data_IF_138209067971
#
_entry.id   IF_138209067971
#
_cell.length_a   1.000
_cell.length_b   1.000
_cell.length_c   1.000
_cell.angle_alpha   90.00
_cell.angle_beta   90.00
_cell.angle_gamma   90.00
#
_symmetry.space_group_name_H-M   'P 1'
#
loop_
_entity.id
_entity.type
_entity.pdbx_description
1 polymer ?
#
# COMPACT_ATOMS: atom_id res chain seq x y z
N UNK A 1 -44.77 5.34 44.06
CA UNK A 1 -43.83 5.15 44.52
C UNK A 1 -42.85 3.83 44.14
N UNK A 2 -42.93 2.39 43.75
CA UNK A 2 -42.64 1.45 43.13
C UNK A 2 -42.28 1.94 41.76
N UNK A 3 -43.02 2.51 41.06
CA UNK A 3 -42.87 2.84 39.76
C UNK A 3 -42.62 4.20 39.50
N UNK A 4 -42.34 4.75 40.22
CA UNK A 4 -42.02 6.19 39.95
C UNK A 4 -40.42 6.12 40.36
N UNK A 5 -40.01 4.94 40.69
CA UNK A 5 -38.50 4.50 41.12
C UNK A 5 -37.79 4.40 40.22
N UNK A 6 -38.55 2.95 39.66
CA UNK A 6 -38.30 2.62 38.14
C UNK A 6 -38.04 3.45 36.74
N UNK A 7 -38.84 4.05 36.98
CA UNK A 7 -38.96 5.30 36.18
C UNK A 7 -37.66 6.20 36.03
N UNK A 8 -37.60 6.65 37.44
CA UNK A 8 -35.96 7.60 37.87
C UNK A 8 -35.39 6.87 37.32
N UNK A 9 -34.83 5.52 37.85
CA UNK A 9 -33.98 4.56 37.37
C UNK A 9 -33.91 4.08 35.92
N UNK A 10 -34.73 4.27 35.45
CA UNK A 10 -34.75 4.00 33.51
C UNK A 10 -33.84 5.42 32.84
N UNK A 11 -34.56 6.63 33.51
CA UNK A 11 -33.98 7.98 32.83
C UNK A 11 -32.38 8.57 33.70
N UNK A 12 -32.12 7.55 34.58
CA UNK A 12 -30.65 7.52 35.00
C UNK A 12 -30.19 7.11 34.43
N UNK A 13 -30.43 5.30 33.98
CA UNK A 13 -29.60 4.70 33.32
C UNK A 13 -29.26 5.14 31.74
N UNK A 14 -30.38 5.42 31.08
CA UNK A 14 -30.64 6.38 29.36
C UNK A 14 -29.52 7.18 29.59
N UNK A 15 -29.60 8.08 30.75
CA UNK A 15 -28.56 9.39 30.68
C UNK A 15 -27.02 9.29 30.90
N UNK A 16 -27.02 8.16 31.69
CA UNK A 16 -25.68 7.71 31.61
C UNK A 16 -25.22 6.95 30.58
N UNK A 17 -26.28 6.22 29.88
CA UNK A 17 -25.57 6.07 28.24
C UNK A 17 -25.38 6.77 27.49
N UNK A 18 -26.01 7.77 27.52
CA UNK A 18 -26.08 8.78 26.42
C UNK A 18 -25.04 10.27 26.86
N UNK A 19 -24.50 9.95 28.00
CA UNK A 19 -23.15 10.19 28.41
C UNK A 19 -22.27 10.03 28.10
N UNK A 20 -21.60 8.31 28.17
CA UNK A 20 -20.93 7.33 28.03
C UNK A 20 -20.80 7.65 26.19
N UNK A 21 -21.80 7.34 25.39
CA UNK A 21 -21.57 7.81 23.88
C UNK A 21 -21.36 8.74 23.60
N UNK A 22 -21.91 9.96 24.28
CA UNK A 22 -21.00 10.84 23.70
C UNK A 22 -19.67 10.71 23.97
N UNK A 23 -18.93 10.43 24.93
CA UNK A 23 -17.54 10.02 25.27
C UNK A 23 -17.09 9.19 24.36
N UNK A 24 -17.57 8.34 23.66
CA UNK A 24 -16.71 7.66 22.47
C UNK A 24 -17.04 7.92 21.64
N UNK A 25 -18.30 9.00 20.86
CA UNK A 25 -18.22 9.91 19.85
C UNK A 25 -16.85 10.64 20.17
N UNK A 26 -17.09 11.62 21.23
CA UNK A 26 -15.44 12.51 21.10
C UNK A 26 -14.34 11.84 20.94
N UNK A 27 -13.99 10.49 21.58
CA UNK A 27 -12.86 9.58 21.23
C UNK A 27 -12.72 9.27 19.92
N UNK A 28 -13.96 9.07 18.90
CA UNK A 28 -13.63 8.88 17.41
C UNK A 28 -13.35 10.35 17.17
N UNK A 29 -14.07 11.32 17.53
CA UNK A 29 -13.58 12.43 16.91
C UNK A 29 -12.44 13.38 17.07
N UNK A 30 -11.69 12.67 18.05
CA UNK A 30 -9.93 12.95 17.98
C UNK A 30 -9.64 12.26 17.51
N UNK A 31 -9.98 10.65 17.29
CA UNK A 31 -8.96 10.15 16.36
C UNK A 31 -8.95 10.76 14.16
N UNK A 32 -10.57 10.95 14.70
CA UNK A 32 -10.77 11.66 13.12
C UNK A 32 -9.89 12.92 12.72
N UNK A 33 -9.88 13.49 13.78
CA UNK A 33 -8.97 14.79 13.32
C UNK A 33 -7.66 14.87 13.77
N UNK A 34 -7.31 13.83 14.19
CA UNK A 34 -5.58 13.02 14.01
C UNK A 34 -5.44 12.56 12.45
N UNK A 35 -6.62 12.46 11.53
CA UNK A 35 -6.73 11.89 10.12
C UNK A 35 -6.41 12.93 9.34
N UNK A 36 -6.57 13.93 10.18
CA UNK A 36 -6.78 15.10 9.04
C UNK A 36 -5.48 15.83 8.71
N UNK A 37 -4.82 15.86 10.03
CA UNK A 37 -3.35 16.33 10.22
C UNK A 37 -1.97 15.57 9.55
N UNK A 38 -2.79 14.19 8.50
CA UNK A 38 -1.52 13.26 7.56
C UNK A 38 -0.58 13.11 8.62
N UNK A 39 -0.50 12.62 9.38
CA UNK A 39 0.81 12.40 10.36
C UNK A 39 0.57 10.67 11.02
N UNK A 40 0.79 9.64 9.91
CA UNK A 40 0.89 8.18 10.40
C UNK A 40 1.35 7.59 11.50
N UNK A 41 2.28 8.06 12.16
CA UNK A 41 2.88 7.96 13.23
C UNK A 41 1.82 8.43 14.48
N UNK A 42 1.39 9.43 14.39
CA UNK A 42 0.03 9.99 15.71
C UNK A 42 -0.69 9.14 15.36
N UNK A 43 -1.64 8.65 14.40
CA UNK A 43 -2.58 7.95 13.69
C UNK A 43 -2.00 6.01 14.48
N UNK A 44 -1.19 5.67 14.20
CA UNK A 44 -0.73 4.68 14.68
C UNK A 44 -0.63 4.14 16.33
N UNK A 45 -0.06 5.45 16.91
CA UNK A 45 -0.23 5.36 18.73
C UNK A 45 -1.81 5.45 18.97
N UNK A 46 -2.22 6.24 18.09
CA UNK A 46 -3.68 6.29 18.47
C UNK A 46 -5.28 4.95 18.66
N UNK A 47 -4.46 3.61 17.61
CA UNK A 47 -5.23 2.59 17.10
C UNK A 47 -5.42 2.08 18.21
N UNK A 48 -4.71 1.95 19.62
CA UNK A 48 -5.21 0.60 21.07
C UNK A 48 -5.92 2.01 21.21
N UNK A 49 -6.26 3.25 21.53
CA UNK A 49 -7.34 4.06 21.88
C UNK A 49 -8.66 4.19 20.85
N UNK A 50 -8.13 4.03 19.95
CA UNK A 50 -9.81 3.76 19.18
C UNK A 50 -10.08 2.24 19.36
N UNK A 51 -9.51 1.36 19.61
CA UNK A 51 -9.99 -0.52 19.59
C UNK A 51 -10.85 -0.50 20.87
N UNK A 52 -10.38 0.35 21.89
CA UNK A 52 -10.70 0.42 22.88
C UNK A 52 -12.41 1.12 23.29
N UNK A 53 -12.38 2.39 22.30
CA UNK A 53 -13.11 2.99 22.06
C UNK A 53 -14.14 2.24 20.97
N UNK A 54 -14.19 1.52 20.07
CA UNK A 54 -14.96 0.52 19.49
C UNK A 54 -15.63 -0.54 20.37
N UNK A 55 -14.89 -1.52 21.20
CA UNK A 55 -15.31 -2.10 21.95
C UNK A 55 -15.92 -1.86 22.99
N UNK A 56 -16.05 -0.84 23.98
CA UNK A 56 -17.03 -0.13 24.81
C UNK A 56 -18.13 -0.01 24.22
N UNK A 57 -17.98 0.75 22.76
CA UNK A 57 -19.80 0.89 21.93
C UNK A 57 -20.03 -0.05 21.40
N UNK A 58 -19.74 -1.23 21.45
CA UNK A 58 -19.79 -2.86 21.05
C UNK A 58 -20.89 -2.81 22.03
N UNK A 59 -20.37 -2.93 23.17
CA UNK A 59 -20.40 -3.33 24.92
C UNK A 59 -21.53 -2.87 25.27
N UNK A 60 -21.65 -1.70 25.22
CA UNK A 60 -22.49 -0.23 26.36
C UNK A 60 -23.46 0.08 25.23
N UNK A 61 -23.48 0.33 24.13
CA UNK A 61 -24.45 1.00 23.04
C UNK A 61 -25.41 0.04 22.96
N UNK A 62 -26.99 0.95 23.37
CA UNK A 62 -28.11 0.07 23.09
C UNK A 62 -28.49 0.25 21.75
N UNK A 63 -28.29 1.29 20.71
CA UNK A 63 -28.23 1.37 19.28
C UNK A 63 -27.08 1.02 18.38
N UNK A 64 -26.12 1.02 18.97
CA UNK A 64 -24.56 0.46 17.96
C UNK A 64 -24.00 -0.85 18.21
N UNK A 65 -24.81 -2.03 18.91
CA UNK A 65 -24.01 -2.98 19.27
C UNK A 65 -24.60 -4.18 18.19
N UNK A 66 -25.34 -4.15 17.09
CA UNK A 66 -25.51 -4.51 16.06
C UNK A 66 -24.23 -5.19 15.30
N UNK A 67 -23.69 -6.68 14.99
CA UNK A 67 -22.58 -6.84 13.99
C UNK A 67 -22.68 -5.84 12.80
N UNK A 68 -23.98 -5.78 12.10
CA UNK A 68 -24.04 -4.98 10.84
C UNK A 68 -23.50 -3.41 10.95
N UNK A 69 -23.34 -2.65 12.26
CA UNK A 69 -23.34 -1.67 12.84
C UNK A 69 -22.01 -1.39 12.89
N UNK A 70 -21.71 -1.89 13.40
CA UNK A 70 -19.96 -2.44 13.85
C UNK A 70 -19.36 -2.53 12.89
N UNK A 71 -19.52 -3.59 11.75
CA UNK A 71 -18.64 -3.61 10.60
C UNK A 71 -18.86 -2.47 9.74
N UNK A 72 -20.08 -1.45 9.75
CA UNK A 72 -20.29 0.07 8.99
C UNK A 72 -19.06 0.73 9.32
N UNK A 73 -19.30 0.84 10.86
CA UNK A 73 -18.54 1.66 11.12
C UNK A 73 -16.62 0.86 10.96
N UNK A 74 -16.58 0.23 11.39
CA UNK A 74 -14.74 0.01 10.72
C UNK A 74 -14.93 -0.02 9.45
N UNK A 75 -15.59 -0.52 8.23
CA UNK A 75 -16.00 -0.03 7.07
C UNK A 75 -15.70 1.65 6.98
N UNK A 76 -16.14 2.66 7.77
CA UNK A 76 -15.96 4.03 7.82
C UNK A 76 -14.20 4.30 7.91
N UNK A 77 -14.14 4.04 9.00
CA UNK A 77 -12.47 3.90 9.59
C UNK A 77 -11.35 3.67 8.60
N UNK A 78 -11.80 2.54 8.41
CA UNK A 78 -11.14 1.90 7.26
C UNK A 78 -10.95 2.99 5.99
N UNK A 79 -11.76 3.47 5.62
CA UNK A 79 -11.67 4.28 4.33
C UNK A 79 -11.12 5.63 4.44
N UNK A 80 -11.39 6.01 5.64
CA UNK A 80 -10.89 7.50 6.50
C UNK A 80 -9.25 7.50 6.46
N UNK A 81 -8.73 6.11 7.04
CA UNK A 81 -7.12 5.69 7.01
C UNK A 81 -6.65 5.78 5.64
N UNK A 82 -7.28 4.80 4.77
CA UNK A 82 -6.72 4.97 4.09
C UNK A 82 -7.28 6.18 2.95
N UNK A 83 -7.76 6.91 2.67
CA UNK A 83 -7.83 8.55 2.40
C UNK A 83 -6.45 9.19 2.76
N UNK A 84 -6.51 9.01 4.51
CA UNK A 84 -5.26 10.27 5.09
C UNK A 84 -3.84 9.05 4.19
N UNK A 85 -3.89 7.87 3.78
CA UNK A 85 -2.63 7.26 3.59
C UNK A 85 -2.56 7.91 2.39
N UNK A 86 -3.54 7.77 1.18
CA UNK A 86 -3.11 8.62 -0.13
C UNK A 86 -2.87 9.91 0.19
N UNK A 87 -3.58 10.73 1.11
CA UNK A 87 -3.06 12.79 1.25
C UNK A 87 -1.56 12.39 1.81
N UNK A 88 -0.91 11.97 2.78
CA UNK A 88 0.68 11.60 3.37
C UNK A 88 1.19 11.41 1.75
N UNK A 89 0.89 10.23 1.37
CA UNK A 89 1.67 9.75 0.25
C UNK A 89 2.14 10.91 -0.66
N UNK A 90 1.15 11.54 -1.59
CA UNK A 90 1.39 12.81 -2.30
C UNK A 90 1.85 13.57 -1.58
N UNK A 91 1.38 14.03 -0.18
CA UNK A 91 2.23 15.14 0.46
C UNK A 91 1.82 16.64 -0.29
N UNK A 92 1.20 16.77 -0.81
CA UNK A 92 0.93 18.27 -1.88
C UNK A 92 1.08 17.63 -3.56
N UNK A 93 2.06 17.21 -3.77
CA UNK A 93 2.16 16.51 -4.86
C UNK A 93 0.99 16.77 -5.56
N UNK A 94 0.97 17.59 -7.30
CA UNK A 94 0.61 17.03 -8.47
C UNK A 94 0.28 15.63 -8.64
N UNK A 95 1.78 15.16 -9.26
CA UNK A 95 1.98 14.01 -9.64
C UNK A 95 2.54 13.00 -8.93
N UNK A 96 2.47 11.57 -8.61
CA UNK A 96 3.35 10.67 -8.11
C UNK A 96 4.76 10.65 -8.39
N UNK A 97 4.98 10.38 -9.57
CA UNK A 97 6.14 10.14 -9.90
C UNK A 97 7.05 11.13 -9.93
N UNK A 98 6.62 12.43 -9.16
CA UNK A 98 7.63 13.50 -9.32
C UNK A 98 8.33 13.66 -7.70
N UNK A 99 7.80 12.75 -7.17
CA UNK A 99 8.16 12.67 -5.63
C UNK A 99 9.35 11.50 -5.60
N UNK A 100 10.80 12.23 -4.63
CA UNK A 100 11.75 11.58 -5.11
C UNK A 100 11.26 9.69 -4.67
N UNK A 101 11.92 8.72 -5.26
CA UNK A 101 11.70 7.10 -4.87
C UNK A 101 11.88 6.97 -3.54
N UNK A 102 12.67 6.92 -2.80
CA UNK A 102 13.20 7.08 -1.56
C UNK A 102 12.14 6.82 -0.43
N UNK A 103 12.34 8.36 -0.99
CA UNK A 103 10.90 9.24 -0.08
C UNK A 103 9.18 8.46 -0.19
N UNK A 104 9.02 8.42 -1.79
CA UNK A 104 7.81 7.77 -1.79
C UNK A 104 7.80 6.32 -0.99
N UNK A 105 8.72 5.66 -2.13
CA UNK A 105 8.40 3.92 -1.29
C UNK A 105 8.58 3.79 0.63
N UNK A 106 9.16 5.05 0.95
CA UNK A 106 9.44 4.96 2.98
C UNK A 106 7.64 5.47 3.30
N UNK A 107 7.12 6.57 2.32
CA UNK A 107 5.88 6.68 2.66
C UNK A 107 4.41 5.62 2.54
N UNK A 108 4.79 5.04 1.53
CA UNK A 108 4.21 3.47 1.10
C UNK A 108 4.33 2.42 2.26
N UNK A 109 5.50 2.28 2.32
CA UNK A 109 5.84 1.12 3.69
C UNK A 109 4.97 1.76 4.57
N UNK A 110 5.39 3.14 5.40
CA UNK A 110 4.64 2.94 6.31
C UNK A 110 3.23 3.46 6.49
N UNK A 111 2.32 3.50 5.35
CA UNK A 111 1.44 3.58 5.21
C UNK A 111 0.67 2.04 5.01
N UNK A 112 1.89 1.15 4.93
CA UNK A 112 1.54 -0.16 4.77
C UNK A 112 1.24 -1.13 6.41
N UNK A 113 2.81 -0.94 6.79
CA UNK A 113 2.85 -0.59 8.22
C UNK A 113 1.24 -0.55 9.20
N UNK A 114 0.65 0.99 8.91
CA UNK A 114 -0.54 1.08 9.44
C UNK A 114 -1.45 0.15 9.02
N UNK A 115 -1.90 -0.48 8.16
CA UNK A 115 -2.50 -1.51 8.20
C UNK A 115 -2.46 -2.55 8.91
N UNK A 116 -1.17 -3.22 8.93
CA UNK A 116 -1.07 -3.98 9.50
C UNK A 116 -0.78 -3.81 11.16
N UNK A 117 -0.63 -2.86 11.89
CA UNK A 117 -0.89 -2.15 13.08
C UNK A 117 -2.45 -2.40 13.39
N UNK A 118 -3.16 -1.73 12.70
CA UNK A 118 -4.80 -1.57 13.11
C UNK A 118 -4.93 -3.08 12.78
N UNK A 119 -4.91 -4.21 11.58
CA UNK A 119 -5.42 -5.47 11.88
C UNK A 119 -4.83 -6.18 13.17
N UNK A 120 -3.49 -5.87 13.63
CA UNK A 120 -3.10 -6.43 14.84
C UNK A 120 -3.67 -6.35 16.19
N UNK A 121 -4.31 -5.25 16.00
CA UNK A 121 -4.77 -4.60 17.67
C UNK A 121 -6.27 -5.01 17.25
N UNK A 122 -7.04 -4.93 16.50
CA UNK A 122 -8.18 -6.10 16.14
C UNK A 122 -8.06 -7.06 16.44
N UNK A 123 -7.28 -7.70 15.95
CA UNK A 123 -6.99 -9.42 16.49
C UNK A 123 -6.38 -9.65 17.85
N UNK A 124 -5.96 -8.63 18.11
CA UNK A 124 -5.94 -8.85 19.90
C UNK A 124 -6.80 -8.57 20.58
N UNK A 125 -7.68 -7.22 20.28
CA UNK A 125 -8.89 -6.89 20.93
C UNK A 125 -10.33 -8.28 20.88
N UNK A 126 -10.16 -8.85 19.81
CA UNK A 126 -10.57 -9.99 19.44
C UNK A 126 -11.08 -11.02 20.31
N UNK A 127 -8.96 -11.24 20.33
CA UNK A 127 -8.73 -12.40 20.78
C UNK A 127 -9.11 -12.35 22.67
N UNK A 128 -8.61 -10.68 23.37
CA UNK A 128 -9.31 -10.63 24.68
C UNK A 128 -10.91 -10.71 24.79
N UNK A 129 -11.54 -10.60 24.18
CA UNK A 129 -13.09 -10.53 24.29
C UNK A 129 -13.08 -12.50 24.10
N UNK A 130 -12.72 -13.40 23.66
CA UNK A 130 -12.80 -14.64 23.51
C UNK A 130 -12.64 -15.25 25.28
N UNK A 131 -11.39 -14.72 25.22
CA UNK A 131 -11.58 -15.06 27.24
C UNK A 131 -12.41 -14.80 28.23
N UNK A 132 -13.24 -13.05 27.91
CA UNK A 132 -14.06 -13.22 28.12
C UNK A 132 -15.40 -13.39 28.39
N UNK A 133 -16.54 -14.67 28.81
CA UNK A 133 -17.35 -15.08 28.54
C UNK A 133 -19.06 -14.48 28.74
N UNK A 134 -18.89 -12.97 29.27
CA UNK A 134 -19.41 -12.08 29.80
C UNK A 134 -19.52 -10.57 28.78
N UNK A 135 -18.04 -10.58 27.93
CA UNK A 135 -18.02 -9.88 27.60
C UNK A 135 -18.94 -10.09 25.72
N UNK A 136 -19.35 -9.31 25.08
CA UNK A 136 -19.51 -9.47 23.43
C UNK A 136 -18.42 -9.82 22.54
N UNK A 137 -18.73 -10.66 22.01
CA UNK A 137 -18.15 -11.11 20.92
C UNK A 137 -17.78 -10.57 19.56
N UNK A 138 -17.03 -10.26 18.85
CA UNK A 138 -16.54 -9.52 17.74
C UNK A 138 -16.61 -10.44 16.46
N UNK A 139 -18.09 -11.10 16.60
CA UNK A 139 -18.32 -11.97 15.57
C UNK A 139 -18.38 -11.40 13.97
N UNK A 140 -18.10 -9.99 13.52
CA UNK A 140 -17.72 -9.82 12.23
C UNK A 140 -16.66 -10.00 11.62
N UNK A 141 -17.07 -9.78 10.22
CA UNK A 141 -15.77 -10.76 9.59
C UNK A 141 -15.10 -9.58 8.86
N UNK A 142 -13.14 -9.88 9.30
CA UNK A 142 -12.17 -9.50 9.11
C UNK A 142 -12.08 -8.85 7.66
N UNK A 143 -12.54 -9.61 6.63
CA UNK A 143 -12.22 -9.32 5.02
C UNK A 143 -13.47 -8.29 4.68
N UNK A 144 -14.56 -7.90 5.19
CA UNK A 144 -15.32 -6.53 4.63
C UNK A 144 -14.40 -5.24 5.24
N UNK A 145 -13.58 -5.71 6.74
CA UNK A 145 -13.30 -4.30 7.58
C UNK A 145 -11.79 -4.05 6.93
N UNK A 146 -11.14 -4.86 6.01
CA UNK A 146 -9.83 -4.98 5.79
C UNK A 146 -9.53 -4.93 4.76
N UNK A 147 -10.33 -5.62 3.52
CA UNK A 147 -10.45 -6.26 2.53
C UNK A 147 -9.73 -5.02 1.36
N UNK A 148 -10.57 -3.58 1.90
CA UNK A 148 -10.23 -2.45 1.00
C UNK A 148 -8.67 -2.07 1.14
N UNK A 149 -8.24 -1.90 2.40
CA UNK A 149 -7.15 -1.82 2.90
C UNK A 149 -5.96 -2.62 1.75
N UNK A 150 -6.09 -3.54 2.26
CA UNK A 150 -5.15 -5.06 1.53
C UNK A 150 -5.18 -4.73 0.13
N UNK A 151 -6.47 -4.26 -0.81
CA UNK A 151 -6.53 -4.00 -1.91
C UNK A 151 -5.09 -2.41 -2.29
N UNK A 152 -5.97 -1.53 -1.15
CA UNK A 152 -4.90 -0.38 -1.43
C UNK A 152 -2.86 -0.72 -1.27
N UNK A 153 -3.15 -1.74 -0.28
CA UNK A 153 -1.46 -2.12 0.46
C UNK A 153 -0.83 -2.83 -0.82
N UNK A 154 -1.64 -3.60 -1.80
CA UNK A 154 -1.48 -4.16 -2.96
C UNK A 154 -1.25 -3.20 -4.61
N UNK A 155 -2.12 -2.25 -4.36
CA UNK A 155 -1.30 -1.21 -5.08
C UNK A 155 -0.48 -0.18 -4.93
N UNK A 156 -0.19 -0.20 -3.68
CA UNK A 156 0.92 0.62 -3.47
C UNK A 156 2.61 -0.49 -3.64
N UNK A 157 2.41 -1.80 -3.49
CA UNK A 157 3.26 -2.44 -4.19
C UNK A 157 3.81 -2.75 -5.66
N UNK A 158 2.75 -2.49 -6.36
CA UNK A 158 2.40 -2.39 -7.63
C UNK A 158 3.22 -1.24 -8.48
N UNK A 159 2.59 -0.17 -7.52
CA UNK A 159 3.60 1.19 -7.83
C UNK A 159 5.11 1.09 -7.36
N UNK A 160 5.56 0.61 -6.07
CA UNK A 160 6.88 0.53 -6.12
C UNK A 160 7.61 -0.24 -6.79
N UNK A 161 7.51 -1.21 -7.10
CA UNK A 161 7.44 -2.22 -8.36
C UNK A 161 8.12 -1.54 -9.93
N UNK A 162 7.68 -0.67 -10.13
CA UNK A 162 7.20 0.51 -11.05
C UNK A 162 8.34 1.02 -10.83
N UNK A 163 8.89 1.81 -9.72
CA UNK A 163 9.79 2.89 -9.52
C UNK A 163 10.76 1.77 -9.15
N UNK A 164 11.21 0.64 -8.63
CA UNK A 164 12.28 -0.18 -8.82
C UNK A 164 12.79 -0.64 -9.76
N UNK A 165 12.09 -1.15 -10.48
CA UNK A 165 12.13 -1.21 -12.25
C UNK A 165 12.79 -0.02 -13.04
N UNK A 166 12.26 1.11 -12.80
CA UNK A 166 12.78 2.23 -13.61
C UNK A 166 14.24 2.57 -13.19
N UNK A 167 13.76 2.58 -11.88
CA UNK A 167 15.83 2.21 -11.30
C UNK A 167 16.56 1.76 -11.62
N UNK A 168 16.16 0.13 -11.87
CA UNK A 168 17.20 -0.72 -11.76
C UNK A 168 17.46 -0.30 -13.97
N UNK A 169 16.55 -0.15 -14.41
CA UNK A 169 16.70 0.32 -15.62
C UNK A 169 17.66 1.44 -15.92
N UNK A 170 17.75 2.53 -15.12
CA UNK A 170 17.90 3.96 -15.67
C UNK A 170 19.28 4.07 -16.03
N UNK A 171 20.20 3.14 -16.03
CA UNK A 171 21.96 2.98 -16.39
C UNK A 171 21.84 2.58 -17.76
N UNK A 172 20.63 1.81 -18.56
CA UNK A 172 20.36 2.01 -20.06
C UNK A 172 20.64 2.86 -21.04
N UNK A 173 19.99 4.35 -20.52
CA UNK A 173 19.90 5.44 -21.59
C UNK A 173 21.23 6.00 -21.53
N UNK A 174 22.55 5.60 -20.34
CA UNK A 174 23.88 5.79 -20.37
C UNK A 174 24.60 5.19 -21.04
N UNK A 175 24.22 4.17 -21.72
CA UNK A 175 24.97 2.93 -22.38
C UNK A 175 25.31 3.49 -23.99
N UNK A 176 26.59 3.84 -24.45
CA UNK A 176 26.81 4.19 -25.78
C UNK A 176 27.53 2.69 -26.73
N UNK A 177 26.57 2.10 -27.02
CA UNK A 177 26.95 0.94 -28.22
C UNK A 177 25.68 1.02 -29.07
N UNK A 178 26.40 1.25 -30.42
CA UNK A 178 25.72 0.89 -31.62
C UNK A 178 24.67 0.08 -31.69
N UNK A 179 23.56 0.44 -32.21
CA UNK A 179 22.55 -0.75 -32.60
C UNK A 179 21.75 -1.30 -31.22
N UNK A 180 22.21 -0.55 -30.11
CA UNK A 180 21.31 -0.67 -28.35
C UNK A 180 20.14 0.39 -28.41
N UNK A 181 20.37 1.53 -29.64
CA UNK A 181 19.19 2.91 -29.89
C UNK A 181 18.16 2.47 -29.91
N UNK A 182 17.68 1.13 -30.67
CA UNK A 182 16.32 0.73 -30.55
C UNK A 182 15.05 0.25 -29.20
N UNK A 183 16.16 -0.33 -28.73
CA UNK A 183 15.73 -0.87 -27.48
C UNK A 183 15.59 0.45 -26.34
N UNK A 184 16.47 1.10 -25.67
CA UNK A 184 16.67 2.48 -25.39
C UNK A 184 15.53 3.61 -25.53
N UNK A 185 15.27 3.75 -27.17
CA UNK A 185 14.22 4.34 -27.24
C UNK A 185 12.35 3.68 -26.94
N UNK A 186 12.37 1.97 -26.77
CA UNK A 186 11.84 1.45 -26.80
C UNK A 186 11.23 1.54 -25.20
N UNK A 187 12.22 1.73 -24.55
CA UNK A 187 12.36 1.70 -23.22
C UNK A 187 11.53 3.27 -22.43
N UNK A 188 12.29 4.33 -23.04
CA UNK A 188 12.24 5.54 -22.92
C UNK A 188 10.19 5.83 -23.03
N UNK A 189 9.33 5.10 -24.19
CA UNK A 189 8.64 5.17 -24.25
C UNK A 189 7.56 4.42 -23.40
N UNK A 190 8.14 3.09 -23.06
CA UNK A 190 7.55 2.43 -22.25
C UNK A 190 7.38 3.31 -20.55
N UNK A 191 8.37 3.86 -19.98
CA UNK A 191 8.35 5.06 -18.67
C UNK A 191 7.45 6.25 -19.01
N UNK A 192 7.57 6.49 -20.18
CA UNK A 192 6.56 7.68 -20.21
C UNK A 192 5.30 7.09 -20.79
N UNK A 193 4.36 6.24 -21.10
CA UNK A 193 3.28 5.93 -20.97
C UNK A 193 2.77 5.39 -20.11
N UNK A 194 3.34 4.71 -18.96
CA UNK A 194 3.06 4.45 -17.26
C UNK A 194 2.89 6.33 -16.68
N UNK A 195 4.42 7.05 -16.90
CA UNK A 195 4.40 8.07 -16.07
C UNK A 195 3.43 9.54 -16.55
N UNK A 196 2.76 9.14 -17.85
CA UNK A 196 1.69 10.25 -18.54
C UNK A 196 0.30 9.91 -18.50
N UNK A 197 -0.38 9.13 -17.47
CA UNK A 197 -1.36 8.59 -17.19
C UNK A 197 -2.27 9.60 -16.19
N UNK A 198 -3.06 9.84 -16.35
CA UNK A 198 -3.86 11.42 -15.80
C UNK A 198 -4.84 11.03 -15.10
N UNK A 199 -5.22 9.59 -14.59
CA UNK A 199 -6.09 9.14 -13.33
C UNK A 199 -5.04 9.10 -12.25
N UNK A 200 -6.15 8.95 -10.82
CA UNK A 200 -5.54 9.02 -9.77
C UNK A 200 -4.62 7.21 -9.61
N UNK A 201 -3.70 7.08 -9.71
CA UNK A 201 -2.52 6.07 -9.79
C UNK A 201 -3.18 4.85 -8.58
N UNK A 202 -3.34 5.69 -7.20
CA UNK A 202 -3.62 5.55 -5.72
C UNK A 202 -5.00 5.31 -5.65
N UNK A 203 -5.65 5.09 -6.86
CA UNK A 203 -7.53 4.28 -6.72
C UNK A 203 -7.12 3.03 -7.25
N UNK A 204 -7.13 2.13 -5.86
CA UNK A 204 -7.08 0.81 -5.58
C UNK A 204 -8.49 0.47 -5.88
N UNK A 205 -10.12 1.08 -6.30
CA UNK A 205 -11.26 0.89 -6.85
C UNK A 205 -10.69 0.79 -8.05
N UNK A 206 -9.70 1.30 -8.52
CA UNK A 206 -10.19 1.35 -10.26
C UNK A 206 -9.02 0.20 -11.04
N UNK A 207 -9.62 -0.67 -12.31
CA UNK A 207 -8.70 -1.44 -12.65
C UNK A 207 -7.43 -0.72 -13.63
N UNK A 208 -7.49 0.43 -14.08
CA UNK A 208 -7.23 0.92 -15.04
C UNK A 208 -5.30 1.02 -15.05
N UNK A 209 -5.22 1.11 -13.33
CA UNK A 209 -3.88 1.22 -12.94
C UNK A 209 -3.15 -0.46 -13.34
N UNK A 210 -4.02 -1.35 -12.93
CA UNK A 210 -3.59 -2.64 -12.87
C UNK A 210 -3.42 -3.29 -14.26
N UNK A 211 -3.92 -2.80 -15.32
CA UNK A 211 -3.92 -3.13 -16.84
C UNK A 211 -3.02 -2.48 -17.31
N UNK A 212 -2.46 -1.21 -16.70
CA UNK A 212 -1.18 -0.56 -16.61
C UNK A 212 0.20 -1.56 -16.51
N UNK A 213 -0.16 -1.35 -15.18
CA UNK A 213 1.20 -1.84 -14.72
C UNK A 213 1.31 -3.19 -15.10
N UNK A 214 0.35 -4.32 -15.61
CA UNK A 214 0.27 -5.62 -16.50
C UNK A 214 1.24 -5.25 -17.61
N UNK A 215 0.63 -4.36 -18.36
CA UNK A 215 1.06 -3.89 -19.68
C UNK A 215 3.09 -3.47 -19.45
N UNK A 216 3.24 -2.69 -18.88
CA UNK A 216 4.09 -2.17 -17.99
C UNK A 216 5.56 -3.13 -18.03
N UNK A 217 5.09 -4.57 -16.66
CA UNK A 217 5.59 -6.13 -16.98
C UNK A 217 6.09 -6.56 -18.23
N UNK A 218 4.39 -6.75 -18.83
CA UNK A 218 5.01 -7.05 -20.44
C UNK A 218 5.94 -6.17 -21.03
N UNK A 219 5.98 -5.66 -21.47
CA UNK A 219 7.01 -4.11 -21.97
C UNK A 219 8.44 -4.81 -21.76
N UNK A 220 8.43 -4.35 -20.29
CA UNK A 220 10.03 -4.71 -19.76
C UNK A 220 10.27 -5.59 -20.09
N UNK A 221 9.91 -6.74 -20.18
CA UNK A 221 10.19 -8.52 -20.01
C UNK A 221 10.66 -8.64 -21.44
N UNK A 222 9.75 -7.96 -22.14
CA UNK A 222 10.09 -8.13 -24.12
C UNK A 222 11.74 -7.00 -23.94
N UNK A 223 11.82 -5.97 -23.41
CA UNK A 223 12.92 -5.17 -23.68
C UNK A 223 14.38 -6.14 -22.75
N UNK A 224 14.22 -6.89 -22.23
CA UNK A 224 15.11 -7.61 -21.38
C UNK A 224 15.30 -8.63 -22.01
N UNK A 225 14.68 -9.28 -23.02
CA UNK A 225 14.88 -10.12 -24.00
C UNK A 225 15.38 -9.71 -25.02
N UNK A 226 14.93 -7.92 -25.60
CA UNK A 226 15.63 -7.90 -26.95
C UNK A 226 17.50 -7.39 -26.45
N UNK A 227 17.28 -7.12 -24.92
CA UNK A 227 18.85 -6.86 -24.46
C UNK A 227 19.77 -7.91 -24.32
N UNK A 228 18.92 -9.13 -23.80
CA UNK A 228 19.89 -10.19 -23.72
C UNK A 228 20.31 -10.62 -25.37
N UNK A 229 19.75 -10.49 -26.02
CA UNK A 229 19.50 -11.34 -27.37
C UNK A 229 20.69 -10.45 -28.10
N UNK A 230 20.65 -9.02 -27.86
CA UNK A 230 21.67 -7.92 -28.02
C UNK A 230 23.21 -8.40 -27.71
N UNK A 231 22.87 -8.62 -26.43
CA UNK A 231 24.15 -9.22 -25.43
C UNK A 231 24.72 -10.52 -26.36
N UNK A 232 24.07 -11.40 -26.36
CA UNK A 232 24.52 -12.83 -27.08
C UNK A 232 24.76 -12.43 -28.13
N UNK A 233 24.44 -11.59 -29.30
CA UNK A 233 25.08 -10.75 -30.84
C UNK A 233 26.18 -11.03 -30.87
N UNK A 234 26.12 -9.98 -30.24
CA UNK A 234 27.50 -8.91 -29.53
C UNK A 234 29.00 -10.27 -29.09
N UNK A 235 28.68 -10.77 -28.49
CA UNK A 235 29.75 -11.91 -28.17
C UNK A 235 29.88 -13.11 -28.83
N UNK A 236 29.12 -13.34 -29.83
CA UNK A 236 28.90 -14.46 -31.38
C UNK A 236 30.32 -13.62 -32.42
N UNK A 237 30.54 -12.40 -32.20
CA UNK A 237 31.47 -11.65 -32.99
C UNK A 237 32.98 -12.29 -32.12
N UNK A 238 33.64 -12.33 -33.07
CA UNK A 238 34.87 -12.44 -32.51
C UNK A 238 35.72 -11.18 -32.12
N UNK A 239 35.57 -10.93 -30.79
CA UNK A 239 36.36 -10.18 -30.08
C UNK A 239 37.39 -10.60 -29.06
N UNK A 240 38.27 -9.61 -28.63
CA UNK A 240 38.80 -10.70 -27.66
C UNK A 240 38.57 -10.63 -25.93
N UNK A 241 39.35 -11.28 -25.63
CA UNK A 241 38.64 -11.30 -23.82
C UNK A 241 38.48 -9.97 -23.25
N UNK A 242 39.81 -9.35 -23.72
CA UNK A 242 39.31 -8.00 -22.94
C UNK A 242 38.58 -6.77 -23.91
N UNK A 243 38.16 -6.59 -24.62
CA UNK A 243 37.16 -6.12 -25.44
C UNK A 243 35.84 -6.88 -24.72
N UNK A 244 35.63 -7.47 -24.97
CA UNK A 244 34.66 -8.90 -23.84
C UNK A 244 34.29 -8.06 -22.79
N UNK A 245 35.19 -7.83 -21.80
CA UNK A 245 35.36 -7.38 -20.50
C UNK A 245 34.74 -6.26 -20.43
N UNK A 246 35.76 -5.27 -21.47
CA UNK A 246 34.94 -3.93 -21.42
C UNK A 246 33.70 -3.36 -22.03
N UNK A 247 32.90 -4.35 -22.99
CA UNK A 247 31.68 -3.97 -23.03
C UNK A 247 30.99 -4.44 -22.01
N UNK A 248 31.12 -5.58 -21.20
CA UNK A 248 30.34 -6.14 -20.09
C UNK A 248 30.01 -4.99 -18.58
N UNK A 249 31.07 -4.34 -18.68
CA UNK A 249 31.73 -3.43 -17.89
C UNK A 249 30.65 -2.21 -18.22
N UNK A 250 30.43 -2.01 -19.39
CA UNK A 250 29.09 -0.65 -19.35
C UNK A 250 27.92 -1.09 -19.16
N UNK A 251 27.68 -2.79 -18.75
CA UNK A 251 25.87 -2.80 -18.35
C UNK A 251 26.68 -3.11 -16.79
N UNK A 252 26.79 -2.76 -16.05
CA UNK A 252 27.65 -3.28 -14.65
C UNK A 252 26.46 -2.78 -13.85
N UNK A 253 25.95 -1.56 -14.45
CA UNK A 253 24.96 -0.45 -13.47
C UNK A 253 23.69 -0.96 -13.60
N UNK A 254 22.85 -2.18 -14.55
CA UNK A 254 21.93 -2.33 -14.32
C UNK A 254 21.73 -3.47 -13.63
N UNK A 255 21.67 -3.45 -11.98
CA UNK A 255 20.69 -4.15 -11.25
C UNK A 255 19.96 -5.21 -11.18
N UNK A 256 19.23 -5.17 -12.46
CA UNK A 256 17.97 -5.56 -12.93
C UNK A 256 18.00 -6.98 -14.04
N UNK A 257 19.29 -6.96 -14.84
CA UNK A 257 19.16 -7.48 -15.80
C UNK A 257 20.29 -8.76 -15.43
N UNK A 258 19.26 -10.35 -15.48
CA UNK A 258 20.38 -10.80 -15.28
C UNK A 258 21.31 -11.65 -16.52
N UNK A 259 22.57 -11.05 -17.13
CA UNK A 259 22.90 -11.24 -18.06
C UNK A 259 23.57 -12.76 -17.79
N UNK A 260 22.74 -13.54 -18.17
CA UNK A 260 23.46 -15.19 -18.44
C UNK A 260 24.39 -15.36 -19.30
N UNK A 261 25.78 -14.56 -19.37
CA UNK A 261 26.37 -15.07 -20.48
C UNK A 261 26.93 -16.52 -20.56
N UNK A 262 26.31 -17.33 -21.57
CA UNK A 262 26.41 -18.64 -21.81
C UNK A 262 27.40 -18.67 -23.11
N UNK A 263 28.69 -18.49 -22.54
CA UNK A 263 29.88 -18.48 -22.66
C UNK A 263 30.48 -20.38 -23.59
N UNK A 264 29.48 -20.36 -24.48
CA UNK A 264 30.02 -21.97 -25.33
C UNK A 264 31.75 -21.22 -26.15
N UNK A 265 32.48 -22.53 -24.58
CA UNK A 265 33.61 -22.72 -25.01
C UNK A 265 33.92 -23.74 -26.24
N UNK A 266 34.16 -23.22 -27.35
CA UNK A 266 34.18 -23.87 -28.71
C UNK A 266 35.71 -24.31 -28.23
N UNK A 267 35.84 -25.14 -27.76
CA UNK A 267 37.11 -26.42 -27.61
C UNK A 267 37.35 -26.39 -29.16
N UNK A 268 38.52 -25.65 -29.13
CA UNK A 268 39.72 -26.09 -29.90
C UNK A 268 40.24 -27.81 -30.22
#
# INVERSE_FOLDING_TARGET
YFNDYLEDSRITDAANEAKDNVRYLYTLDKFFSTLDRNNLNKISENIPSLMNAVRMIHSISQYYNSGERMTSLFVKITNQMINTCKRYIRNGNSRLWDIPKQELIGRMNESKKLNEEYQAYFHKTKAKLAESANERQWNFSANYIFGKFDAFCKRLDRIADVLNTIDSLSGLQNIRVEGLEPIVVKYRSVVDAIKKKSYDILDHRKPDFDNDYNEFKSQIEYIQAQLQMFIDAWFRKSYTVEQSLLFLNKFQDLEGVKISCTIKSTKT
#
